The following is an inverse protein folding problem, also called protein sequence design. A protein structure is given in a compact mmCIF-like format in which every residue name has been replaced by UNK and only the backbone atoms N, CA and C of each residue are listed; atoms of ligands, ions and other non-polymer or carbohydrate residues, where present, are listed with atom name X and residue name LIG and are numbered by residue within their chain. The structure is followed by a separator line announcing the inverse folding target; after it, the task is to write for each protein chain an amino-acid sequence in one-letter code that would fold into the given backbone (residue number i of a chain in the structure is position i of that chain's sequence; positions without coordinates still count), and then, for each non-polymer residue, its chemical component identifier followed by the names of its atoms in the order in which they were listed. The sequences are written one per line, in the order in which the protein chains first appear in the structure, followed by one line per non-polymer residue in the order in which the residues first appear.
data_IF_602135320019
#
_entry.id   IF_602135320019
#
_cell.length_a   1.000
_cell.length_b   1.000
_cell.length_c   1.000
_cell.angle_alpha   90.00
_cell.angle_beta   90.00
_cell.angle_gamma   90.00
#
_symmetry.space_group_name_H-M   'P 1'
#
loop_
_entity.id
_entity.type
_entity.pdbx_description
1 polymer ?
#
# COMPACT_ATOMS: atom_id res chain seq x y z
N UNK A 1 17.86 -6.51 -10.11
CA UNK A 1 17.19 -7.56 -10.67
C UNK A 1 17.66 -8.80 -9.88
N UNK A 2 16.58 -9.84 -10.04
CA UNK A 2 16.14 -10.60 -8.65
C UNK A 2 17.83 -11.48 -9.38
N UNK A 3 18.14 -12.68 -8.25
CA UNK A 3 19.24 -13.04 -8.52
C UNK A 3 19.25 -14.45 -8.89
N UNK A 4 18.32 -15.33 -8.63
CA UNK A 4 18.43 -16.63 -9.75
C UNK A 4 17.04 -16.20 -10.55
N UNK A 5 16.71 -14.91 -11.51
CA UNK A 5 15.46 -15.26 -12.59
C UNK A 5 15.68 -13.89 -12.88
N UNK A 6 15.53 -13.45 -13.95
CA UNK A 6 14.39 -12.58 -14.86
C UNK A 6 13.14 -12.24 -14.75
N UNK A 7 13.04 -11.06 -14.19
CA UNK A 7 11.16 -11.07 -14.31
C UNK A 7 11.09 -10.70 -15.59
N UNK A 8 9.86 -11.24 -16.28
CA UNK A 8 9.34 -10.88 -17.67
C UNK A 8 9.23 -9.78 -17.92
N UNK A 9 9.69 -8.80 -19.15
CA UNK A 9 9.35 -7.89 -19.34
C UNK A 9 7.89 -7.31 -19.04
N UNK A 10 7.60 -6.32 -18.81
CA UNK A 10 6.33 -5.82 -18.79
C UNK A 10 5.40 -5.50 -19.92
N UNK A 11 4.53 -6.33 -20.36
CA UNK A 11 3.81 -6.11 -21.79
C UNK A 11 2.18 -5.49 -21.57
N UNK A 12 2.13 -4.10 -21.49
CA UNK A 12 0.76 -3.99 -21.29
C UNK A 12 -0.40 -4.31 -22.06
N UNK A 13 0.14 -4.70 -22.86
CA UNK A 13 -1.30 -5.92 -23.64
C UNK A 13 -1.61 -7.24 -23.03
N UNK A 14 -0.64 -7.79 -22.87
CA UNK A 14 -0.43 -8.83 -22.19
C UNK A 14 -1.17 -9.09 -20.76
N UNK A 15 -0.79 -7.87 -19.89
CA UNK A 15 -1.25 -7.56 -18.84
C UNK A 15 -2.79 -7.60 -18.72
N UNK A 16 -3.04 -6.42 -19.73
CA UNK A 16 -4.86 -6.36 -19.94
C UNK A 16 -5.46 -7.61 -20.45
N UNK A 17 -4.69 -8.85 -21.13
CA UNK A 17 -5.36 -9.89 -21.63
C UNK A 17 -5.82 -11.09 -20.50
N UNK A 18 -4.09 -10.94 -19.27
CA UNK A 18 -4.75 -11.77 -17.95
C UNK A 18 -5.58 -11.23 -17.32
N UNK A 19 -5.95 -9.91 -17.07
CA UNK A 19 -7.53 -8.82 -16.40
C UNK A 19 -8.57 -9.56 -17.64
N UNK A 20 -8.39 -9.91 -18.80
CA UNK A 20 -10.18 -10.25 -19.35
C UNK A 20 -10.91 -10.62 -18.85
N UNK A 21 -12.24 -9.66 -18.53
CA UNK A 21 -13.10 -10.48 -17.89
C UNK A 21 -13.32 -10.15 -16.40
N UNK A 22 -12.12 -9.50 -15.64
CA UNK A 22 -11.90 -9.59 -14.33
C UNK A 22 -11.77 -8.32 -13.65
N UNK A 23 -11.90 -7.97 -12.29
CA UNK A 23 -11.62 -6.95 -12.04
C UNK A 23 -10.59 -7.27 -10.66
N UNK A 24 -9.18 -6.55 -11.06
CA UNK A 24 -8.74 -6.25 -10.06
C UNK A 24 -8.63 -5.15 -8.86
N UNK A 25 -8.36 -5.30 -7.36
CA UNK A 25 -8.41 -4.19 -6.84
C UNK A 25 -7.50 -4.46 -5.58
N UNK A 26 -7.00 -2.98 -5.82
CA UNK A 26 -6.07 -2.92 -4.78
C UNK A 26 -6.72 -2.41 -3.60
N UNK A 27 -6.59 -2.79 -2.37
CA UNK A 27 -7.06 -2.42 -0.87
C UNK A 27 -6.14 -2.15 -0.25
N UNK A 28 -6.24 -0.99 0.48
CA UNK A 28 -5.09 -0.47 1.72
C UNK A 28 -4.79 1.18 2.11
N UNK A 29 -3.44 1.75 2.09
CA UNK A 29 -2.93 2.70 2.40
C UNK A 29 -2.89 3.88 1.61
N UNK A 30 -2.53 4.64 1.61
CA UNK A 30 -1.58 5.73 0.13
C UNK A 30 -0.81 5.09 -0.73
N UNK A 31 0.18 3.62 -0.21
CA UNK A 31 1.00 3.27 -0.77
C UNK A 31 0.61 2.57 -1.92
N UNK A 32 -0.47 1.99 -1.21
CA UNK A 32 -1.38 0.88 -2.36
C UNK A 32 -2.23 1.83 -3.07
N UNK A 33 -2.35 3.07 -2.98
CA UNK A 33 -2.95 3.95 -3.82
C UNK A 33 -1.92 4.25 -4.87
N UNK A 34 -0.93 4.55 -4.73
CA UNK A 34 0.60 4.87 -5.63
C UNK A 34 0.39 3.30 -6.57
N UNK A 35 0.53 2.20 -5.77
CA UNK A 35 0.65 1.04 -6.67
C UNK A 35 -0.34 0.97 -7.41
N UNK A 36 -1.82 1.37 -7.24
CA UNK A 36 -2.62 1.34 -8.21
C UNK A 36 -2.31 2.26 -9.49
N UNK A 37 -2.29 3.79 -9.18
CA UNK A 37 -1.84 4.35 -9.73
C UNK A 37 -0.87 4.25 -11.13
N UNK A 38 -0.01 3.67 -10.77
CA UNK A 38 1.47 3.15 -11.84
C UNK A 38 0.71 1.83 -12.16
N UNK A 39 -0.04 0.77 -12.03
CA UNK A 39 -0.47 -0.19 -12.67
C UNK A 39 -1.33 0.54 -13.91
N UNK A 40 -2.27 1.68 -13.57
CA UNK A 40 -2.92 2.07 -14.64
C UNK A 40 -2.33 2.81 -15.49
N UNK A 41 -1.12 3.52 -15.15
CA UNK A 41 -0.14 4.08 -15.99
C UNK A 41 0.85 3.30 -16.87
N UNK A 42 1.11 2.41 -16.18
CA UNK A 42 1.75 0.79 -17.20
C UNK A 42 0.64 0.57 -18.25
N UNK A 43 -1.01 0.45 -18.27
CA UNK A 43 -1.93 -0.05 -19.25
C UNK A 43 -2.47 0.88 -19.96
N UNK A 44 -2.35 2.33 -19.59
CA UNK A 44 -3.64 2.87 -19.60
C UNK A 44 -3.17 3.49 -21.64
N UNK A 45 -1.68 3.31 -21.45
CA UNK A 45 -1.32 4.37 -22.82
C UNK A 45 -1.74 3.33 -24.34
N UNK A 46 -1.79 1.69 -23.67
CA UNK A 46 -1.94 1.14 -25.23
C UNK A 46 -3.44 1.03 -25.76
N UNK A 47 -4.12 1.63 -24.80
CA UNK A 47 -5.99 1.37 -24.51
C UNK A 47 -6.28 2.73 -24.94
N UNK A 48 -7.14 2.85 -26.34
CA UNK A 48 -7.67 4.14 -27.41
C UNK A 48 -8.28 5.22 -25.94
N UNK A 49 -8.41 6.31 -26.10
CA UNK A 49 -9.17 7.35 -24.95
C UNK A 49 -10.50 7.13 -25.26
N UNK A 50 -11.11 6.50 -26.15
CA UNK A 50 -12.77 6.56 -26.39
C UNK A 50 -12.90 4.90 -25.65
N UNK A 51 -12.08 3.89 -25.30
CA UNK A 51 -12.19 2.84 -24.61
C UNK A 51 -11.64 2.61 -23.27
N UNK A 52 -11.33 3.76 -22.65
CA UNK A 52 -10.95 3.78 -21.19
C UNK A 52 -11.63 4.64 -20.44
N UNK A 53 -11.50 4.60 -18.83
CA UNK A 53 -12.09 5.56 -18.48
C UNK A 53 -12.16 5.49 -17.16
N UNK A 54 -11.95 6.86 -16.47
CA UNK A 54 -11.87 6.95 -14.93
C UNK A 54 -12.50 7.61 -13.73
N UNK A 55 -13.26 6.62 -12.43
CA UNK A 55 -14.32 6.88 -11.76
C UNK A 55 -13.34 7.04 -10.44
N UNK A 56 -13.44 8.34 -10.20
CA UNK A 56 -12.59 8.41 -8.59
C UNK A 56 -13.79 9.08 -7.66
N UNK A 57 -13.33 7.97 -6.88
CA UNK A 57 -14.86 8.29 -5.77
C UNK A 57 -13.61 8.55 -4.54
N UNK A 58 -14.51 8.87 -3.19
CA UNK A 58 -13.56 9.51 -2.26
C UNK A 58 -13.29 8.17 -1.70
N UNK A 59 -13.88 6.74 -1.42
CA UNK A 59 -13.04 5.23 -0.72
C UNK A 59 -12.83 4.31 -2.01
N UNK A 60 -13.39 4.82 -3.41
CA UNK A 60 -13.30 3.85 -4.43
C UNK A 60 -13.52 4.41 -5.34
N UNK A 61 -11.86 4.15 -6.48
CA UNK A 61 -12.15 4.09 -7.55
C UNK A 61 -11.78 3.32 -8.53
N UNK A 62 -11.79 3.47 -9.67
CA UNK A 62 -12.29 2.30 -11.07
C UNK A 62 -11.87 3.06 -12.19
N UNK A 63 -10.80 2.23 -12.70
CA UNK A 63 -10.40 2.56 -13.93
C UNK A 63 -10.75 1.52 -14.80
N UNK A 64 -11.19 1.99 -15.74
CA UNK A 64 -12.21 0.70 -16.82
C UNK A 64 -11.65 0.88 -18.05
N UNK A 65 -11.14 -0.52 -18.61
CA UNK A 65 -10.29 -0.78 -20.04
C UNK A 65 -11.43 -1.72 -20.88
N UNK A 66 -12.23 -0.53 -21.42
CA UNK A 66 -13.98 -1.61 -22.24
C UNK A 66 -13.16 -2.52 -23.07
N UNK A 67 -12.34 -2.52 -23.92
CA UNK A 67 -11.98 -3.67 -25.05
C UNK A 67 -12.04 -5.41 -24.22
N UNK A 68 -11.13 -4.90 -23.31
CA UNK A 68 -10.79 -6.04 -22.38
C UNK A 68 -11.80 -6.38 -21.18
N UNK A 69 -12.81 -6.00 -20.90
CA UNK A 69 -14.00 -5.98 -20.20
C UNK A 69 -13.57 -6.26 -18.75
N UNK A 70 -12.18 -5.24 -18.46
CA UNK A 70 -11.32 -5.32 -17.11
C UNK A 70 -11.53 -4.12 -16.15
N UNK A 71 -11.44 -3.98 -14.82
CA UNK A 71 -11.40 -3.06 -13.96
C UNK A 71 -9.98 -3.17 -13.15
N UNK A 72 -9.68 -1.92 -13.38
CA UNK A 72 -8.37 -1.59 -12.15
C UNK A 72 -8.42 -0.76 -10.85
N UNK A 73 -9.10 -1.41 -9.74
CA UNK A 73 -9.33 -0.10 -8.36
C UNK A 73 -9.08 -0.44 -7.61
N UNK A 74 -9.04 0.72 -6.50
CA UNK A 74 -8.76 1.32 -5.93
C UNK A 74 -9.02 1.34 -4.60
N UNK A 75 -9.85 0.53 -2.98
CA UNK A 75 -9.78 1.14 -2.18
C UNK A 75 -9.41 1.22 -1.00
N UNK A 76 -10.03 2.35 -0.72
CA UNK A 76 -9.33 3.18 0.83
C UNK A 76 -10.00 2.41 1.68
N UNK A 77 -9.00 1.77 2.56
CA UNK A 77 -8.85 0.97 3.33
C UNK A 77 -7.67 1.21 4.47
N UNK A 78 -7.03 2.15 4.87
CA UNK A 78 -5.70 2.03 5.51
C UNK A 78 -5.10 1.51 6.51
N UNK A 79 -6.09 1.07 7.28
CA UNK A 79 -5.81 -0.13 8.64
C UNK A 79 -6.38 -1.80 8.06
N UNK A 80 -7.28 -1.73 6.84
CA UNK A 80 -8.06 -2.31 6.41
C UNK A 80 -8.84 -2.86 6.94
N UNK A 81 -9.16 -3.44 8.14
CA UNK A 81 -10.25 -2.97 9.60
C UNK A 81 -10.64 -1.79 9.64
N UNK A 82 -11.60 -1.62 10.20
CA UNK A 82 -12.52 -0.09 10.33
C UNK A 82 -12.25 0.76 10.81
N UNK A 83 -11.79 2.12 11.18
CA UNK A 83 -11.33 2.83 11.73
C UNK A 83 -12.02 4.12 11.62
N UNK A 84 -12.20 5.34 12.72
CA UNK A 84 -12.92 6.51 12.53
C UNK A 84 -11.62 7.48 11.92
N UNK A 85 -10.70 6.96 11.19
CA UNK A 85 -10.01 7.98 9.97
C UNK A 85 -9.80 7.16 8.38
N UNK A 86 -11.25 6.11 8.47
CA UNK A 86 -11.50 5.93 6.98
C UNK A 86 -11.80 7.06 5.83
N UNK A 87 -12.70 7.46 6.16
CA UNK A 87 -13.37 8.80 5.60
C UNK A 87 -14.38 9.53 6.61
N UNK A 88 -13.99 11.04 7.06
CA UNK A 88 -12.79 11.88 6.37
C UNK A 88 -11.79 11.71 7.22
N UNK A 89 -10.44 11.45 6.75
CA UNK A 89 -9.30 11.24 7.00
C UNK A 89 -8.74 12.55 8.50
N UNK A 90 -8.34 11.66 9.41
CA UNK A 90 -7.72 12.31 10.59
C UNK A 90 -6.51 12.57 10.59
N UNK A 91 -6.13 14.44 10.20
CA UNK A 91 -4.51 14.20 10.06
C UNK A 91 -3.83 13.91 10.87
N UNK A 92 -4.01 14.24 12.21
CA UNK A 92 -3.69 14.21 13.91
C UNK A 92 -3.64 12.48 13.78
N UNK A 93 -2.28 11.62 13.69
CA UNK A 93 -2.47 10.18 14.31
C UNK A 93 -2.77 10.02 15.66
N UNK A 94 -2.82 10.98 16.59
CA UNK A 94 -2.95 10.47 17.80
C UNK A 94 -4.62 11.13 18.21
N UNK A 95 -5.45 11.01 17.41
CA UNK A 95 -6.79 10.73 17.40
C UNK A 95 -7.10 9.80 16.49
N UNK A 96 -6.50 9.16 15.57
CA UNK A 96 -7.22 8.37 15.52
C UNK A 96 -7.32 6.75 16.01
N UNK A 97 -8.43 6.07 15.84
CA UNK A 97 -8.71 4.77 16.31
C UNK A 97 -9.37 3.57 15.43
N UNK A 98 -8.95 2.78 15.82
CA UNK A 98 -8.58 1.19 14.75
C UNK A 98 -9.60 0.07 15.27
N UNK A 99 -10.49 -0.09 14.91
CA UNK A 99 -11.16 -0.98 15.16
C UNK A 99 -10.85 -2.42 15.07
N UNK A 100 -10.01 -3.23 15.63
CA UNK A 100 -9.15 -4.37 15.45
C UNK A 100 -9.80 -5.48 15.37
N UNK A 101 -10.99 -5.66 15.57
CA UNK A 101 -12.13 -6.69 15.21
C UNK A 101 -13.36 -6.33 14.19
N UNK A 102 -12.77 -5.43 13.75
CA UNK A 102 -14.18 -5.02 12.48
C UNK A 102 -13.77 -4.97 11.02
N UNK A 103 -14.05 -5.70 10.16
CA UNK A 103 -13.54 -5.43 9.03
C UNK A 103 -14.88 -5.55 7.95
N UNK A 104 -16.14 -5.61 8.58
CA UNK A 104 -17.07 -6.53 7.65
C UNK A 104 -17.74 -5.31 6.26
N UNK A 105 -17.95 -3.65 7.01
CA UNK A 105 -17.71 -3.13 5.97
C UNK A 105 -16.99 -2.46 5.08
N UNK A 106 -15.75 -2.72 5.07
CA UNK A 106 -15.32 -2.70 4.20
C UNK A 106 -14.88 -3.95 3.10
N UNK A 107 -15.17 -5.15 4.08
CA UNK A 107 -14.87 -6.19 2.89
C UNK A 107 -16.53 -6.46 2.07
N UNK A 108 -17.71 -5.88 2.42
CA UNK A 108 -18.37 -6.01 1.23
C UNK A 108 -18.44 -5.61 0.13
N UNK A 109 -17.10 -4.67 0.17
CA UNK A 109 -16.72 -3.90 -1.85
C UNK A 109 -15.86 -4.81 -2.07
N UNK A 110 -15.37 -5.87 -1.62
CA UNK A 110 -13.90 -7.13 -2.09
C UNK A 110 -14.80 -7.92 -2.44
N UNK A 111 -15.93 -8.51 -2.20
CA UNK A 111 -16.62 -9.82 -2.46
C UNK A 111 -17.13 -9.76 -4.37
N UNK A 112 -16.53 -10.52 -4.84
CA UNK A 112 -16.69 -10.74 -6.07
C UNK A 112 -15.47 -9.90 -6.99
N UNK A 113 -14.65 -9.98 -6.57
CA UNK A 113 -13.13 -9.38 -6.90
C UNK A 113 -12.38 -10.49 -7.11
N UNK A 114 -12.07 -10.75 -8.74
CA UNK A 114 -11.06 -11.83 -8.96
C UNK A 114 -9.24 -11.53 -8.49
N UNK A 115 -9.27 -10.38 -8.68
CA UNK A 115 -7.48 -10.33 -8.05
C UNK A 115 -7.64 -8.90 -6.75
N UNK A 116 -7.48 -9.45 -5.99
CA UNK A 116 -7.31 -8.67 -4.41
C UNK A 116 -6.13 -8.33 -3.84
N UNK A 117 -5.61 -7.09 -4.25
CA UNK A 117 -4.13 -6.76 -3.54
C UNK A 117 -4.32 -5.89 -2.56
N UNK A 118 -3.59 -6.64 -1.44
CA UNK A 118 -4.11 -5.95 -0.16
C UNK A 118 -2.43 -5.17 0.60
N UNK A 119 -2.63 -3.95 1.22
CA UNK A 119 -1.08 -3.41 1.80
C UNK A 119 -1.78 -2.59 3.25
N UNK A 120 -1.08 -2.42 3.92
CA UNK A 120 -1.72 -1.75 5.44
C UNK A 120 0.23 -1.90 6.12
N UNK A 121 0.32 -0.21 6.04
CA UNK A 121 1.70 -0.37 6.87
C UNK A 121 1.93 1.09 7.70
N UNK A 122 1.83 1.87 6.63
CA UNK A 122 2.91 3.24 7.28
C UNK A 122 1.83 4.20 8.19
N UNK A 123 0.67 3.47 8.15
CA UNK A 123 -0.03 4.57 9.56
C UNK A 123 0.09 3.83 10.60
N UNK A 124 0.30 2.97 10.69
CA UNK A 124 0.56 2.01 11.26
C UNK A 124 2.00 2.94 12.34
N UNK A 125 2.74 3.42 11.43
CA UNK A 125 4.32 3.55 11.89
C UNK A 125 4.45 4.97 12.76
N UNK A 126 2.71 6.01 12.60
CA UNK A 126 2.98 7.08 12.71
C UNK A 126 2.96 7.53 14.50
N UNK A 127 2.93 6.53 15.21
CA UNK A 127 3.30 6.07 16.52
C UNK A 127 4.10 4.98 17.33
N UNK A 128 4.29 4.96 18.74
CA UNK A 128 4.94 3.45 18.95
C UNK A 128 3.36 3.08 19.66
N UNK A 129 2.32 3.75 19.94
CA UNK A 129 1.14 3.22 20.43
C UNK A 129 -0.42 3.28 19.28
N UNK A 130 -1.38 2.33 19.72
CA UNK A 130 -2.13 2.62 18.26
C UNK A 130 -3.70 2.42 19.67
N UNK A 131 -4.16 3.62 19.17
CA UNK A 131 -6.19 3.25 19.89
C UNK A 131 -6.83 2.17 19.32
N UNK A 132 -6.65 1.22 20.48
CA UNK A 132 -7.35 -0.06 19.81
C UNK A 132 -8.77 -0.35 20.21
N UNK A 133 -9.88 -1.04 19.54
CA UNK A 133 -11.35 -0.47 20.01
C UNK A 133 -11.31 -2.36 19.39
N UNK A 134 -12.57 -2.66 20.31
CA UNK A 134 -13.52 -4.14 20.10
C UNK A 134 -14.73 -3.61 20.52
N UNK A 135 -15.45 -3.89 19.02
CA UNK A 135 -16.88 -3.79 19.22
C UNK A 135 -17.05 -2.01 18.47
N UNK A 136 -18.08 -1.87 18.55
CA UNK A 136 -19.01 -0.54 17.83
C UNK A 136 -18.54 1.04 18.40
N UNK A 137 -18.49 1.85 17.60
CA UNK A 137 -18.10 3.50 18.23
C UNK A 137 -19.40 3.72 18.83
N UNK A 138 -19.05 4.26 20.16
CA UNK A 138 -20.22 5.31 20.65
C UNK A 138 -20.83 3.96 22.34
N UNK A 139 -20.01 2.53 22.39
CA UNK A 139 -20.31 2.40 23.61
C UNK A 139 -19.64 2.10 24.58
N UNK A 140 -19.99 2.78 25.73
CA UNK A 140 -19.39 2.88 27.02
C UNK A 140 -18.67 1.66 27.49
N UNK A 141 -19.61 0.59 27.20
CA UNK A 141 -19.34 -0.96 27.88
C UNK A 141 -18.15 -1.45 27.03
N UNK A 142 -17.42 -0.60 25.95
CA UNK A 142 -16.67 -1.48 24.67
C UNK A 142 -15.60 -0.76 25.68
N UNK A 143 -14.42 -1.96 25.54
CA UNK A 143 -12.91 -2.08 25.71
C UNK A 143 -11.77 -1.09 25.30
N UNK A 144 -11.34 -0.40 25.32
CA UNK A 144 -10.62 0.42 24.49
C UNK A 144 -9.21 0.57 24.96
N UNK A 145 -7.98 0.29 24.61
CA UNK A 145 -6.60 0.33 24.58
C UNK A 145 -5.97 0.96 24.06
N UNK A 146 -4.76 1.92 24.40
CA UNK A 146 -3.87 1.84 23.94
C UNK A 146 -2.45 0.93 23.40
N UNK A 147 -2.57 0.18 22.35
CA UNK A 147 -1.51 -1.12 22.67
C UNK A 147 -0.24 -0.35 21.47
N UNK A 148 0.88 -1.10 22.10
CA UNK A 148 2.00 -1.59 21.47
C UNK A 148 1.43 -1.51 19.29
N UNK A 149 2.08 -0.60 18.84
CA UNK A 149 1.54 -0.65 17.17
C UNK A 149 1.68 -2.05 16.67
N UNK A 150 2.69 -2.83 16.89
CA UNK A 150 2.72 -4.44 16.56
C UNK A 150 1.68 -5.10 17.08
N UNK A 151 1.29 -4.82 18.08
CA UNK A 151 0.29 -5.49 18.87
C UNK A 151 -1.23 -5.50 18.17
N UNK A 152 -1.49 -3.67 18.11
CA UNK A 152 -2.79 -4.04 17.62
C UNK A 152 -2.59 -3.86 16.10
N UNK A 153 -1.38 -4.32 14.90
CA UNK A 153 -1.07 -4.37 13.89
C UNK A 153 -1.52 -6.10 13.85
N UNK A 154 -1.09 -7.16 14.51
CA UNK A 154 -1.30 -8.18 14.65
C UNK A 154 -2.92 -8.53 15.14
N UNK A 155 -3.55 -8.02 15.57
CA UNK A 155 -5.17 -8.10 15.80
C UNK A 155 -5.94 -7.43 14.47
N UNK A 156 -5.80 -6.76 14.19
CA UNK A 156 -5.89 -6.02 12.61
C UNK A 156 -6.24 -7.06 11.68
N UNK A 157 -4.66 -7.99 11.38
CA UNK A 157 -4.21 -8.53 10.47
C UNK A 157 -4.80 -10.07 10.50
N UNK A 158 -5.32 -10.09 11.46
CA UNK A 158 -6.06 -11.50 12.15
C UNK A 158 -7.52 -11.89 11.89
N UNK A 159 -7.99 -10.35 12.12
CA UNK A 159 -9.74 -9.75 12.02
C UNK A 159 -9.53 -10.27 9.91
N UNK A 160 -8.68 -9.43 10.00
CA UNK A 160 -8.44 -9.61 8.25
C UNK A 160 -8.42 -11.23 7.35
N UNK A 161 -7.15 -11.73 8.12
CA UNK A 161 -6.88 -13.05 7.53
C UNK A 161 -7.96 -14.16 7.87
N UNK A 162 -9.00 -13.68 8.79
CA UNK A 162 -10.02 -14.27 9.03
C UNK A 162 -10.91 -14.14 8.31
N UNK A 163 -11.12 -13.24 8.05
CA UNK A 163 -12.17 -12.83 6.94
C UNK A 163 -12.47 -13.61 5.56
N UNK A 164 -10.71 -13.60 5.07
CA UNK A 164 -10.47 -13.88 3.63
C UNK A 164 -10.73 -15.60 3.72
N UNK A 165 -10.40 -16.58 4.66
CA UNK A 165 -10.47 -17.73 5.03
C UNK A 165 -11.65 -17.79 5.14
N UNK A 166 -12.68 -17.15 5.61
CA UNK A 166 -13.93 -17.43 5.77
C UNK A 166 -15.36 -17.45 4.53
N UNK A 167 -14.60 -16.39 3.68
CA UNK A 167 -15.61 -15.17 2.73
C UNK A 167 -14.86 -16.06 0.87
N UNK A 168 -13.63 -16.18 1.16
CA UNK A 168 -12.62 -16.26 -0.20
C UNK A 168 -13.09 -17.12 -0.45
N UNK A 169 -13.05 -17.68 -2.30
CA UNK A 169 -12.82 -19.02 -2.56
C UNK A 169 -11.67 -18.93 -3.47
N UNK A 170 -10.61 -19.72 -3.05
CA UNK A 170 -9.48 -19.23 -3.94
C UNK A 170 -9.67 -19.90 -5.47
N UNK A 171 -10.34 -20.64 -5.63
CA UNK A 171 -10.40 -21.00 -7.25
C UNK A 171 -10.80 -20.09 -7.64
N UNK A 172 -11.65 -18.50 -7.87
CA UNK A 172 -12.03 -17.72 -8.26
C UNK A 172 -11.65 -16.53 -8.15
N UNK A 173 -11.02 -16.29 -6.68
CA UNK A 173 -10.16 -14.94 -6.67
C UNK A 173 -8.68 -15.52 -6.03
N UNK A 174 -7.84 -14.80 -6.14
CA UNK A 174 -6.72 -14.72 -5.95
C UNK A 174 -6.02 -13.44 -5.26
N UNK A 175 -5.62 -13.57 -4.06
CA UNK A 175 -5.36 -12.90 -3.05
C UNK A 175 -3.83 -12.71 -2.77
N UNK A 176 -3.65 -11.11 -2.85
CA UNK A 176 -1.95 -11.05 -3.10
C UNK A 176 -2.02 -10.23 -1.70
N UNK A 177 -0.85 -9.85 -0.91
CA UNK A 177 -0.57 -9.13 0.13
C UNK A 177 1.04 -8.16 -0.51
N UNK A 178 1.04 -7.09 -0.57
CA UNK A 178 2.11 -6.41 -0.94
C UNK A 178 2.76 -6.23 0.80
N UNK A 179 3.94 -6.88 0.76
CA UNK A 179 4.69 -6.15 2.05
C UNK A 179 4.95 -4.53 2.21
N UNK A 180 5.30 -4.07 3.70
CA UNK A 180 5.58 -2.72 4.00
C UNK A 180 6.26 -2.46 2.61
N UNK A 181 5.84 -0.90 2.17
CA UNK A 181 6.61 0.33 1.50
C UNK A 181 7.76 1.17 2.75
N UNK A 182 8.94 1.01 2.75
CA UNK A 182 10.07 1.67 3.48
C UNK A 182 9.50 3.16 3.49
N UNK A 183 10.03 3.77 4.83
CA UNK A 183 10.29 5.28 4.43
C UNK A 183 11.73 6.31 4.88
N UNK A 184 12.09 6.83 4.10
CA UNK A 184 13.42 7.47 4.50
C UNK A 184 13.33 8.74 5.04
N UNK A 185 13.41 8.84 6.42
CA UNK A 185 13.09 9.66 7.01
C UNK A 185 14.33 10.43 7.93
N UNK A 186 15.17 9.57 8.11
CA UNK A 186 16.47 9.63 8.43
C UNK A 186 17.65 9.40 7.08
N UNK A 187 18.91 10.55 7.33
CA UNK A 187 19.51 10.44 6.30
C UNK A 187 20.98 9.43 6.86
N UNK A 188 21.21 9.41 8.03
CA UNK A 188 22.10 8.79 8.66
C UNK A 188 21.61 7.52 8.42
N UNK A 189 20.51 6.56 8.09
CA UNK A 189 20.77 5.51 7.92
C UNK A 189 21.22 4.93 6.79
N UNK A 190 21.74 5.62 5.54
CA UNK A 190 22.52 5.56 4.96
C UNK A 190 23.73 5.86 4.81
N UNK A 191 24.25 6.61 6.01
CA UNK A 191 25.29 7.20 6.49
C UNK A 191 25.75 8.89 6.00
N UNK A 192 24.54 9.44 6.19
CA UNK A 192 24.59 10.97 5.20
C UNK A 192 23.95 11.73 6.35
N UNK A 193 25.08 11.85 8.00
CA UNK A 193 24.81 12.10 9.31
C UNK A 193 23.83 13.79 9.05
N UNK A 194 24.64 14.73 8.11
CA UNK A 194 24.16 15.76 7.40
C UNK A 194 23.29 16.04 6.64
N UNK A 195 22.71 15.35 6.22
CA UNK A 195 21.84 14.92 5.44
C UNK A 195 20.12 15.30 5.79
N UNK A 196 19.06 15.42 5.02
CA UNK A 196 17.96 16.02 5.50
C UNK A 196 16.85 15.06 4.40
N UNK A 197 17.01 13.87 5.64
CA UNK A 197 15.60 13.38 5.06
C UNK A 197 16.16 12.16 3.49
N UNK A 198 14.53 12.12 2.87
CA UNK A 198 15.39 11.83 1.77
C UNK A 198 15.72 13.11 0.63
N UNK A 199 15.77 14.42 0.72
CA UNK A 199 15.88 15.46 0.16
C UNK A 199 17.13 15.18 -0.66
N UNK A 200 17.11 15.92 -1.74
CA UNK A 200 18.62 15.57 -2.45
C UNK A 200 19.55 14.31 -2.42
N UNK A 201 18.72 13.29 -2.59
CA UNK A 201 18.78 11.79 -2.58
C UNK A 201 18.97 11.64 -4.16
N UNK A 202 19.60 11.39 -5.05
CA UNK A 202 19.63 11.50 -6.29
C UNK A 202 20.32 9.98 -6.93
N UNK A 203 20.87 9.11 -6.20
CA UNK A 203 21.24 7.75 -6.55
C UNK A 203 20.72 6.33 -5.55
N UNK A 204 20.57 5.34 -5.88
CA UNK A 204 19.77 4.30 -4.83
C UNK A 204 21.33 3.88 -3.44
N UNK A 205 20.87 3.06 -2.94
CA UNK A 205 21.69 2.93 -1.92
C UNK A 205 22.92 1.91 -2.53
N UNK A 206 23.83 1.64 -2.56
CA UNK A 206 24.81 0.79 -2.79
C UNK A 206 25.58 -0.30 -1.81
N UNK A 207 25.40 -0.10 -0.42
CA UNK A 207 25.58 -0.89 -0.08
C UNK A 207 24.51 -2.20 0.56
N UNK A 208 25.35 -3.26 0.15
CA UNK A 208 24.42 -4.24 0.14
C UNK A 208 23.87 -5.08 1.42
N UNK A 209 22.66 -5.45 1.96
CA UNK A 209 22.05 -5.79 2.86
C UNK A 209 21.61 -4.46 3.76
N UNK A 210 21.40 -3.05 2.70
CA UNK A 210 20.45 -2.20 3.72
C UNK A 210 19.35 -2.57 4.34
N UNK A 211 19.53 -1.85 5.30
CA UNK A 211 18.00 -1.67 6.15
C UNK A 211 18.20 -0.74 6.81
N UNK A 212 17.52 0.40 6.81
CA UNK A 212 16.59 1.47 7.58
C UNK A 212 16.22 1.58 8.74
N UNK A 213 16.03 2.78 9.79
CA UNK A 213 14.76 2.32 10.52
C UNK A 213 13.40 2.84 10.44
N UNK A 214 13.03 3.05 8.71
CA UNK A 214 11.94 3.19 8.41
C UNK A 214 10.97 2.19 8.06
N UNK A 215 11.80 0.81 8.18
CA UNK A 215 10.91 -0.63 7.83
C UNK A 215 11.11 -1.14 9.04
N UNK A 216 10.04 -1.72 9.73
CA UNK A 216 9.83 -2.42 11.42
C UNK A 216 10.07 -3.71 11.34
N UNK A 217 11.00 -4.84 10.76
CA UNK A 217 10.77 -6.34 10.85
C UNK A 217 9.99 -6.88 11.99
N UNK A 218 9.35 -6.46 13.00
CA UNK A 218 8.35 -7.02 13.60
C UNK A 218 7.32 -7.22 12.76
N UNK A 219 7.16 -6.31 11.89
CA UNK A 219 5.84 -5.83 11.23
C UNK A 219 5.51 -7.33 10.28
N UNK A 220 7.13 -7.37 9.46
CA UNK A 220 7.21 -8.57 8.47
C UNK A 220 6.97 -9.79 9.20
N UNK A 221 7.72 -10.09 10.20
CA UNK A 221 7.39 -11.41 11.14
C UNK A 221 5.83 -11.95 11.42
N UNK A 222 5.29 -10.38 11.88
CA UNK A 222 3.98 -10.61 12.15
C UNK A 222 3.21 -11.09 10.78
N UNK A 223 3.31 -10.02 9.68
CA UNK A 223 2.34 -10.54 8.33
C UNK A 223 3.02 -12.18 7.43
N UNK A 224 4.55 -12.26 7.84
CA UNK A 224 4.54 -14.11 7.92
C UNK A 224 4.29 -14.82 8.56
N UNK A 225 4.18 -14.57 9.84
CA UNK A 225 3.16 -15.64 10.62
C UNK A 225 1.45 -15.35 10.20
N UNK A 226 1.14 -14.72 10.45
CA UNK A 226 -0.61 -14.88 9.73
C UNK A 226 -0.64 -15.20 8.86
N UNK A 227 -0.01 -14.90 7.53
CA UNK A 227 -0.14 -15.41 6.24
C UNK A 227 -0.16 -16.52 6.27
N UNK A 228 1.06 -17.15 6.69
CA UNK A 228 1.63 -18.54 7.08
C UNK A 228 0.57 -20.04 7.63
N UNK A 229 -0.06 -19.39 8.49
CA UNK A 229 -1.50 -19.89 8.79
C UNK A 229 -2.76 -19.55 8.39
N UNK A 230 -3.03 -18.88 7.13
CA UNK A 230 -4.10 -18.92 6.61
C UNK A 230 -4.74 -20.12 5.52
N UNK A 231 -5.64 -20.41 5.26
CA UNK A 231 -6.20 -21.56 4.65
C UNK A 231 -6.38 -21.50 2.91
N UNK A 232 -6.78 -19.58 3.18
CA UNK A 232 -6.63 -19.68 1.49
C UNK A 232 -5.05 -18.94 1.50
N UNK A 233 -4.60 -19.09 0.35
CA UNK A 233 -3.31 -19.14 -0.31
C UNK A 233 -3.16 -17.69 -0.31
N UNK A 234 -2.66 -17.01 -0.16
CA UNK A 234 -1.95 -15.27 -0.08
C UNK A 234 -0.43 -15.49 -0.91
N UNK A 235 -0.39 -14.76 -1.94
CA UNK A 235 0.83 -14.85 -2.90
C UNK A 235 1.60 -13.07 -2.38
N UNK A 236 2.58 -13.47 -1.52
CA UNK A 236 3.14 -12.28 -1.21
C UNK A 236 4.07 -11.62 -1.95
N UNK A 237 3.38 -10.30 -2.42
CA UNK A 237 4.08 -9.25 -2.74
C UNK A 237 5.65 -8.70 -2.12
N UNK A 238 6.66 -9.03 -1.89
CA UNK A 238 7.90 -9.00 -1.67
C UNK A 238 8.75 -7.65 -2.16
N UNK A 239 8.11 -6.49 -1.26
CA UNK A 239 8.89 -5.21 -1.90
C UNK A 239 9.28 -4.77 -0.66
N UNK A 240 9.75 -5.15 0.30
CA UNK A 240 10.58 -3.98 1.65
C UNK A 240 12.02 -4.02 1.41
N UNK A 241 12.73 -5.08 1.20
CA UNK A 241 13.85 -4.98 1.34
C UNK A 241 14.42 -4.32 -0.14
N UNK A 242 13.93 -4.50 -1.77
CA UNK A 242 14.25 -3.76 -2.85
C UNK A 242 13.62 -2.17 -3.14
N UNK A 243 12.86 -1.98 -1.67
CA UNK A 243 12.50 -0.50 -1.57
C UNK A 243 13.42 0.21 -0.63
N UNK A 244 13.47 -0.50 0.07
CA UNK A 244 14.68 0.54 1.32
C UNK A 244 16.16 0.77 0.25
N UNK A 245 16.96 0.39 -0.70
CA UNK A 245 17.62 0.83 -1.16
C UNK A 245 17.32 1.76 -1.91
N UNK A 246 16.04 2.25 -2.04
CA UNK A 246 15.32 3.36 -2.94
C UNK A 246 15.25 4.75 -2.41
N UNK A 247 16.05 5.58 -1.45
CA UNK A 247 16.34 6.56 -1.14
C UNK A 247 16.39 7.91 -2.00
N UNK A 248 16.67 7.60 -3.25
CA UNK A 248 16.18 8.59 -4.27
C UNK A 248 15.09 8.69 -5.53
N UNK A 249 14.30 7.90 -4.87
CA UNK A 249 13.03 7.64 -5.90
C UNK A 249 11.31 8.39 -5.31
N UNK A 250 11.80 9.18 -3.81
CA UNK A 250 10.50 9.65 -3.24
C UNK A 250 10.10 10.81 -3.80
N UNK A 251 9.20 11.41 -3.47
CA UNK A 251 8.53 12.73 -4.44
C UNK A 251 8.99 13.41 -3.60
N UNK A 252 9.61 13.93 -2.25
CA UNK A 252 10.30 14.90 -1.88
C UNK A 252 9.43 15.92 -1.75
N UNK A 253 9.86 17.42 -2.15
CA UNK A 253 9.45 18.51 -2.08
C UNK A 253 8.35 18.79 -3.51
N UNK A 254 8.47 17.56 -4.45
CA UNK A 254 8.28 17.36 -5.18
C UNK A 254 6.67 17.15 -5.20
N UNK A 255 5.64 17.48 -4.32
CA UNK A 255 4.71 17.02 -4.11
C UNK A 255 3.65 17.40 -3.67
N UNK A 256 2.76 17.51 -4.07
CA UNK A 256 1.18 18.76 -2.74
C UNK A 256 0.49 18.47 -1.23
N UNK A 257 0.31 19.40 -1.09
CA UNK A 257 -0.51 19.27 0.65
C UNK A 257 -1.49 20.27 0.10
N UNK A 258 -2.78 19.43 0.67
CA UNK A 258 -3.85 19.98 0.88
C UNK A 258 -4.37 19.57 -0.40
N UNK A 259 -3.60 19.25 -1.28
CA UNK A 259 -4.63 19.26 -3.01
C UNK A 259 -3.41 20.53 -3.99
N UNK A 260 -2.57 20.69 -3.00
CA UNK A 260 -1.95 21.85 -3.96
C UNK A 260 -0.13 21.98 -4.06
N UNK A 261 0.06 22.10 -4.80
CA UNK A 261 1.75 22.23 -5.07
C UNK A 261 2.23 22.78 -4.01
N UNK A 262 3.22 22.21 -3.67
CA UNK A 262 4.28 23.38 -2.89
C UNK A 262 4.99 24.15 -3.43
N UNK A 263 4.92 25.85 -2.84
CA UNK A 263 4.79 27.19 -3.22
C UNK A 263 6.75 27.04 -3.40
N UNK A 264 7.35 27.64 -3.82
CA UNK A 264 9.01 27.54 -4.26
C UNK A 264 9.23 27.92 -2.59
N UNK A 265 8.89 28.94 -1.95
CA UNK A 265 9.03 28.95 -0.44
C UNK A 265 8.93 27.62 0.78
N UNK A 266 7.60 26.99 0.36
CA UNK A 266 7.73 25.51 0.96
C UNK A 266 8.77 24.50 0.59
N UNK A 267 9.54 24.77 -0.97
CA UNK A 267 10.43 23.71 -1.30
C UNK A 267 11.64 23.92 -0.40
N UNK A 268 12.06 25.31 -0.29
CA UNK A 268 12.95 25.87 0.42
C UNK A 268 13.05 25.23 1.47
N UNK A 269 12.38 24.50 2.53
CA UNK A 269 12.81 23.59 4.10
C UNK A 269 12.23 22.70 3.79
N UNK A 270 13.39 21.25 3.18
CA UNK A 270 12.79 20.19 2.62
C UNK A 270 12.64 19.50 4.62
N UNK A 271 12.80 19.88 5.07
CA UNK A 271 13.07 19.51 6.68
C UNK A 271 11.32 19.41 7.16
N UNK A 272 10.63 20.32 6.68
CA UNK A 272 9.01 20.27 7.08
C UNK A 272 8.72 19.65 5.91
N UNK A 273 9.41 19.63 4.77
CA UNK A 273 8.06 19.81 3.29
C UNK A 273 8.56 18.49 2.37
N UNK A 274 9.43 17.99 2.98
CA UNK A 274 10.11 16.62 1.68
C UNK A 274 9.00 15.50 2.11
N UNK A 275 8.50 14.92 1.36
CA UNK A 275 7.68 13.65 1.61
C UNK A 275 8.49 12.25 1.09
N UNK A 276 9.00 11.86 1.91
CA UNK A 276 10.17 10.40 2.05
C UNK A 276 9.14 9.27 2.38
N UNK A 277 7.74 9.29 2.06
CA UNK A 277 7.09 8.36 2.00
C UNK A 277 6.36 7.84 0.84
N UNK A 278 5.82 8.95 -0.17
CA UNK A 278 5.75 8.66 -1.08
C UNK A 278 6.39 8.28 -2.81
N UNK A 279 5.97 7.82 -3.40
CA UNK A 279 7.28 7.69 -4.54
C UNK A 279 6.77 8.50 -5.68
N UNK A 280 8.24 8.88 -6.90
CA UNK A 280 7.48 8.95 -7.70
C UNK A 280 6.92 8.50 -8.92
N UNK A 281 6.05 8.71 -9.79
CA UNK A 281 5.56 7.83 -11.08
C UNK A 281 6.27 8.19 -12.29
N UNK A 282 6.68 7.94 -13.33
CA UNK A 282 7.48 6.36 -13.20
C UNK A 282 8.49 6.24 -12.17
N UNK A 283 8.54 4.72 -11.26
CA UNK A 283 9.40 4.79 -10.39
C UNK A 283 9.29 3.25 -9.93
N UNK A 284 9.47 3.43 -8.28
CA UNK A 284 8.94 2.15 -7.23
C UNK A 284 7.82 1.16 -7.53
N UNK A 285 6.90 1.94 -7.44
CA UNK A 285 5.90 1.09 -7.92
C UNK A 285 5.92 0.46 -8.88
N UNK A 286 6.00 0.42 -10.28
CA UNK A 286 6.05 -0.04 -11.50
C UNK A 286 7.58 -1.02 -11.24
N UNK A 287 7.99 -1.26 -10.40
CA UNK A 287 8.74 -2.68 -10.14
C UNK A 287 8.06 -3.65 -9.11
N UNK A 288 6.79 -3.29 -8.69
CA UNK A 288 6.05 -4.23 -7.85
C UNK A 288 5.04 -4.56 -8.45
N UNK A 289 4.70 -3.44 -9.62
CA UNK A 289 3.45 -3.98 -10.49
C UNK A 289 4.64 -4.85 -11.38
N UNK A 290 5.15 -4.86 -12.02
CA UNK A 290 6.43 -6.16 -12.49
C UNK A 290 5.74 -7.14 -11.62
N UNK A 291 6.69 -7.68 -10.46
CA UNK A 291 6.62 -8.93 -9.57
C UNK A 291 4.68 -8.93 -9.40
N UNK A 292 3.78 -8.17 -9.12
CA UNK A 292 2.54 -8.60 -9.19
C UNK A 292 2.24 -9.17 -10.62
N UNK A 293 2.46 -8.55 -11.91
CA UNK A 293 2.40 -9.12 -13.39
C UNK A 293 3.01 -10.63 -13.38
N UNK A 294 4.59 -10.93 -12.88
CA UNK A 294 5.13 -11.81 -13.16
C UNK A 294 4.41 -13.12 -12.49
N UNK A 295 3.96 -12.59 -11.00
CA UNK A 295 2.90 -13.76 -10.58
C UNK A 295 1.04 -14.09 -11.62
N UNK A 296 0.79 -13.00 -12.21
CA UNK A 296 -0.34 -13.04 -12.92
C UNK A 296 -0.41 -14.14 -14.31
N UNK A 297 0.95 -13.71 -14.63
CA UNK A 297 1.22 -15.20 -15.69
C UNK A 297 1.06 -16.38 -15.62
#
# INVERSE_FOLDING_TARGET
QADDCSLPEFEAAKALEKLRGKRIMFVGDSLQRGQWQSLVCLVEHVIPPERKSMKRGRAHSVFSAAEYNATIEFYWAPFLVESNSDIPIIPDPRNRIVRVDSVAKHAGNWVGIDVLVFNTYVWWMSGFTVKSWWGSFGNAAESNQELEAPVSYTLALKTWANWIDANVNPNVTRVFFTTMSPTHQRSADWGREKGIRCFNETTPVSREGHWGTGSDKRIMRIVSNVLGRMKVPVTVINVTQLSEYRIDAHTSVYTELGGKLLTPKQREDPSRFADCIHWCLPGVPDTWNRILYAHLL
#
